data_IF_524285636992
#
_entry.id   IF_524285636992
#
_cell.length_a   1.000
_cell.length_b   1.000
_cell.length_c   1.000
_cell.angle_alpha   90.00
_cell.angle_beta   90.00
_cell.angle_gamma   90.00
#
_symmetry.space_group_name_H-M   'P 1'
#
loop_
_entity.id
_entity.type
_entity.pdbx_description
1 polymer ?
#
# COMPACT_ATOMS: atom_id res chain seq x y z
N UNK A 1 53.64 -30.20 -3.43
CA UNK A 1 52.92 -29.89 -4.73
C UNK A 1 51.74 -31.24 -5.34
N UNK A 2 50.71 -31.26 -4.85
CA UNK A 2 50.03 -32.61 -4.69
C UNK A 2 49.55 -32.56 -6.63
N UNK A 3 50.64 -34.14 -6.82
CA UNK A 3 50.39 -34.28 -8.01
C UNK A 3 48.97 -34.07 -8.75
N UNK A 4 49.19 -34.75 -10.19
CA UNK A 4 47.44 -34.41 -11.06
C UNK A 4 46.74 -35.31 -10.59
N UNK A 5 46.45 -35.92 -9.69
CA UNK A 5 45.66 -36.62 -8.58
C UNK A 5 44.86 -35.36 -8.16
N UNK A 6 45.30 -34.47 -7.80
CA UNK A 6 44.75 -33.24 -7.11
C UNK A 6 43.84 -32.50 -8.40
N UNK A 7 44.20 -32.41 -9.57
CA UNK A 7 43.52 -31.75 -10.88
C UNK A 7 42.55 -32.46 -10.84
N UNK A 8 42.35 -33.91 -11.28
CA UNK A 8 41.13 -34.63 -11.21
C UNK A 8 40.35 -34.46 -10.58
N UNK A 9 40.66 -34.34 -9.05
CA UNK A 9 39.46 -34.15 -8.16
C UNK A 9 38.99 -33.17 -8.26
N UNK A 10 39.79 -31.96 -8.56
CA UNK A 10 39.23 -30.73 -8.33
C UNK A 10 38.28 -30.35 -9.83
N UNK A 11 38.61 -31.42 -10.85
CA UNK A 11 37.92 -30.78 -12.19
C UNK A 11 36.20 -31.37 -11.80
N UNK A 12 36.68 -33.10 -11.06
CA UNK A 12 35.76 -33.85 -10.49
C UNK A 12 34.65 -33.13 -9.94
N UNK A 13 35.02 -32.32 -8.71
CA UNK A 13 33.82 -31.18 -8.08
C UNK A 13 33.68 -30.35 -8.63
N UNK A 14 34.22 -29.62 -9.65
CA UNK A 14 33.48 -28.50 -10.76
C UNK A 14 32.70 -28.83 -11.76
N UNK A 15 32.70 -29.93 -11.93
CA UNK A 15 31.55 -30.55 -12.83
C UNK A 15 30.30 -30.62 -12.12
N UNK A 16 30.63 -31.76 -11.16
CA UNK A 16 29.65 -32.87 -10.76
C UNK A 16 28.62 -31.68 -9.18
N UNK A 17 29.53 -30.86 -8.63
CA UNK A 17 29.06 -30.10 -7.85
C UNK A 17 27.71 -29.33 -8.72
N UNK A 18 28.13 -28.30 -9.54
CA UNK A 18 26.83 -27.55 -10.77
C UNK A 18 25.96 -28.65 -11.16
N UNK A 19 26.38 -29.65 -11.73
CA UNK A 19 25.54 -31.02 -12.17
C UNK A 19 24.40 -31.44 -10.81
N UNK A 20 25.00 -31.75 -9.90
CA UNK A 20 24.54 -32.30 -8.73
C UNK A 20 23.13 -31.01 -8.21
N UNK A 21 23.96 -29.71 -8.09
CA UNK A 21 22.83 -28.49 -8.05
C UNK A 21 21.66 -27.98 -9.07
N UNK A 22 22.08 -28.26 -9.91
CA UNK A 22 21.26 -28.10 -11.02
C UNK A 22 19.79 -29.73 -11.27
N UNK A 23 20.01 -30.66 -11.09
CA UNK A 23 19.60 -31.98 -10.83
C UNK A 23 18.76 -32.03 -9.32
N UNK A 24 18.79 -31.12 -8.57
CA UNK A 24 18.48 -31.23 -6.91
C UNK A 24 17.62 -29.93 -7.18
N UNK A 25 17.64 -28.84 -8.05
CA UNK A 25 16.81 -27.64 -7.91
C UNK A 25 16.19 -27.04 -8.75
N UNK A 26 16.75 -27.99 -10.09
CA UNK A 26 15.90 -28.08 -11.35
C UNK A 26 14.80 -29.01 -11.85
N UNK A 27 14.68 -30.34 -10.76
CA UNK A 27 13.69 -30.86 -10.79
C UNK A 27 12.22 -30.30 -10.45
N UNK A 28 11.19 -30.12 -11.83
CA UNK A 28 9.92 -29.94 -11.74
C UNK A 28 9.36 -29.80 -10.20
N UNK A 29 8.68 -30.96 -9.54
CA UNK A 29 8.68 -31.53 -8.47
C UNK A 29 9.11 -30.39 -7.64
N UNK A 30 10.43 -29.64 -7.05
CA UNK A 30 11.20 -29.11 -6.13
C UNK A 30 10.50 -27.94 -6.41
N UNK A 31 10.74 -27.22 -7.76
CA UNK A 31 9.81 -25.89 -7.94
C UNK A 31 8.81 -26.23 -7.28
N UNK A 32 7.67 -26.79 -8.05
CA UNK A 32 6.31 -26.60 -7.44
C UNK A 32 6.36 -26.69 -6.22
N UNK A 33 6.93 -27.05 -5.42
CA UNK A 33 6.84 -27.20 -3.88
C UNK A 33 7.20 -25.89 -3.37
N UNK A 34 8.20 -25.27 -3.29
CA UNK A 34 9.30 -24.67 -2.85
C UNK A 34 9.07 -23.26 -3.03
N UNK A 35 8.94 -23.32 -4.95
CA UNK A 35 9.00 -21.81 -4.86
C UNK A 35 7.38 -21.22 -5.64
N UNK A 36 6.50 -22.12 -6.10
CA UNK A 36 4.87 -21.48 -6.29
C UNK A 36 4.26 -21.60 -5.07
N UNK A 37 4.49 -21.75 -3.60
CA UNK A 37 3.69 -21.27 -2.70
C UNK A 37 4.16 -19.96 -2.19
N UNK A 38 5.46 -19.47 -2.64
CA UNK A 38 5.74 -18.00 -1.80
C UNK A 38 5.08 -17.46 -3.05
N UNK A 39 4.79 -17.46 -3.94
CA UNK A 39 4.17 -16.65 -5.06
C UNK A 39 3.34 -16.17 -4.58
N UNK A 40 2.54 -16.92 -3.95
CA UNK A 40 0.43 -16.68 -3.55
C UNK A 40 1.03 -16.36 -1.84
N UNK A 41 1.85 -16.25 -1.60
CA UNK A 41 2.21 -15.47 -0.50
C UNK A 41 2.77 -13.68 -0.74
N UNK A 42 3.29 -13.40 -1.58
CA UNK A 42 4.17 -12.29 -1.74
C UNK A 42 2.99 -11.34 -2.72
N UNK A 43 2.50 -12.07 -3.58
CA UNK A 43 1.79 -10.93 -4.77
C UNK A 43 0.11 -11.31 -4.07
N UNK A 44 -0.50 -10.26 -3.87
CA UNK A 44 -2.41 -9.57 -3.91
C UNK A 44 -2.96 -10.89 -4.47
N UNK A 45 -3.84 -11.61 -3.40
CA UNK A 45 -4.50 -12.24 -4.82
C UNK A 45 -5.38 -11.89 -5.85
N UNK A 46 -5.39 -12.13 -7.23
CA UNK A 46 -6.16 -11.59 -7.96
C UNK A 46 -7.67 -11.23 -7.76
N UNK A 47 -8.46 -11.97 -6.87
CA UNK A 47 -9.46 -11.11 -6.70
C UNK A 47 -9.57 -10.51 -5.31
N UNK A 48 -8.70 -9.76 -4.81
CA UNK A 48 -8.63 -8.91 -4.20
C UNK A 48 -7.76 -7.62 -5.16
N UNK A 49 -7.56 -7.33 -6.34
CA UNK A 49 -7.03 -6.55 -7.32
C UNK A 49 -8.61 -6.16 -8.24
N UNK A 50 -8.23 -4.41 -7.79
CA UNK A 50 -9.35 -4.18 -8.63
C UNK A 50 -9.19 -4.36 -10.23
N UNK A 51 -10.45 -4.94 -10.56
CA UNK A 51 -10.22 -5.15 -12.36
C UNK A 51 -11.12 -4.02 -12.75
N UNK A 52 -10.54 -3.26 -13.87
CA UNK A 52 -11.33 -2.28 -14.72
C UNK A 52 -12.23 -2.58 -15.56
N UNK A 53 -13.41 -2.07 -15.50
CA UNK A 53 -14.54 -2.32 -16.37
C UNK A 53 -14.10 -2.88 -17.94
N UNK A 54 -14.25 -3.64 -18.45
CA UNK A 54 -13.94 -3.97 -19.91
C UNK A 54 -15.26 -3.90 -20.96
N UNK A 55 -16.09 -4.24 -20.59
CA UNK A 55 -17.51 -4.10 -21.32
C UNK A 55 -18.62 -2.84 -20.84
N UNK A 56 -19.42 -2.40 -21.92
CA UNK A 56 -20.06 -0.98 -21.98
C UNK A 56 -20.83 -1.22 -20.68
N UNK A 57 -21.67 -2.36 -20.39
CA UNK A 57 -22.33 -2.83 -19.25
C UNK A 57 -22.05 -2.34 -18.09
N UNK A 58 -20.74 -3.27 -17.82
CA UNK A 58 -19.44 -3.00 -16.52
C UNK A 58 -18.97 -1.69 -16.82
N UNK A 59 -19.12 -0.69 -17.61
CA UNK A 59 -18.54 0.80 -17.41
C UNK A 59 -20.32 1.93 -16.78
N UNK A 60 -21.17 1.32 -16.94
CA UNK A 60 -22.71 1.89 -16.54
C UNK A 60 -22.69 1.48 -15.19
N UNK A 61 -22.62 0.13 -14.55
CA UNK A 61 -22.71 -0.18 -13.12
C UNK A 61 -21.64 0.10 -12.48
N UNK A 62 -20.45 0.87 -12.80
CA UNK A 62 -19.08 1.18 -12.34
C UNK A 62 -19.52 2.89 -12.18
N UNK A 63 -19.78 3.21 -12.83
CA UNK A 63 -20.48 4.72 -12.83
C UNK A 63 -21.37 4.77 -11.88
N UNK A 64 -22.64 4.23 -11.68
CA UNK A 64 -23.53 4.13 -11.27
C UNK A 64 -23.36 3.98 -9.60
N UNK A 65 -22.58 2.89 -9.42
CA UNK A 65 -21.44 2.87 -8.20
C UNK A 65 -21.03 4.22 -7.59
N UNK A 66 -20.04 4.50 -8.45
CA UNK A 66 -19.43 5.89 -8.26
C UNK A 66 -20.44 7.20 -7.62
N UNK A 67 -21.26 7.44 -8.76
CA UNK A 67 -22.23 8.33 -8.02
C UNK A 67 -22.71 7.96 -6.90
N UNK A 68 -23.62 6.76 -6.69
CA UNK A 68 -23.83 6.08 -5.00
C UNK A 68 -22.67 6.31 -4.10
N UNK A 69 -21.67 6.31 -4.15
CA UNK A 69 -20.53 6.45 -3.25
C UNK A 69 -20.41 7.83 -3.34
N UNK A 70 -20.55 9.07 -3.70
CA UNK A 70 -20.62 10.45 -3.84
C UNK A 70 -21.49 11.05 -2.87
N UNK A 71 -22.59 10.33 -3.31
CA UNK A 71 -23.83 10.91 -2.42
C UNK A 71 -23.80 10.70 -1.06
N UNK A 72 -23.42 9.29 -0.72
CA UNK A 72 -23.23 8.25 0.67
C UNK A 72 -22.32 9.77 1.49
N UNK A 73 -21.11 9.75 0.38
CA UNK A 73 -20.24 10.54 1.49
C UNK A 73 -20.57 12.24 1.47
N UNK A 74 -21.02 12.47 0.48
CA UNK A 74 -21.77 13.71 0.48
C UNK A 74 -22.88 13.91 2.04
N UNK A 75 -23.64 13.09 2.28
CA UNK A 75 -25.01 13.20 3.20
C UNK A 75 -24.19 12.80 4.59
N UNK A 76 -23.18 11.64 5.01
CA UNK A 76 -22.53 11.58 6.00
C UNK A 76 -21.45 13.43 6.30
N UNK A 77 -21.05 13.97 5.74
CA UNK A 77 -20.72 15.48 5.45
C UNK A 77 -21.50 15.97 6.24
N UNK A 78 -22.92 16.18 5.42
CA UNK A 78 -24.05 16.83 5.82
C UNK A 78 -24.47 16.71 7.49
N UNK A 79 -24.51 15.52 7.57
CA UNK A 79 -25.08 14.50 9.05
C UNK A 79 -23.56 14.99 9.88
N UNK A 80 -22.44 15.07 9.66
CA UNK A 80 -21.24 15.81 10.52
C UNK A 80 -21.54 16.94 11.07
N UNK A 81 -21.89 17.82 9.94
CA UNK A 81 -21.84 19.50 10.01
C UNK A 81 -23.19 19.64 10.96
N UNK A 82 -24.43 18.68 10.67
CA UNK A 82 -25.55 18.82 11.55
C UNK A 82 -25.65 18.94 13.21
N UNK A 83 -24.56 17.66 13.07
CA UNK A 83 -24.61 17.74 14.80
C UNK A 83 -23.57 18.05 15.14
N UNK A 84 -22.35 18.57 14.30
CA UNK A 84 -21.90 20.04 15.14
C UNK A 84 -22.72 21.49 15.18
N UNK A 85 -23.20 21.80 14.74
CA UNK A 85 -24.20 22.62 14.89
C UNK A 85 -25.56 22.38 15.76
N UNK A 86 -25.76 21.02 15.85
CA UNK A 86 -26.96 21.18 17.37
C UNK A 86 -26.28 20.79 18.75
N UNK A 87 -24.55 20.72 19.03
CA UNK A 87 -23.97 20.60 19.80
C UNK A 87 -23.52 21.89 20.55
N UNK A 88 -23.48 22.97 19.17
CA UNK A 88 -22.97 24.38 19.79
C UNK A 88 -24.19 25.14 19.96
N UNK A 89 -25.76 25.03 19.89
CA UNK A 89 -26.50 25.67 20.47
C UNK A 89 -26.78 25.83 22.28
N UNK A 90 -25.64 25.62 23.31
CA UNK A 90 -25.90 26.49 24.20
C UNK A 90 -25.73 27.34 24.50
N UNK A 91 -26.59 28.52 24.97
CA UNK A 91 -26.52 29.82 24.88
C UNK A 91 -25.80 30.09 26.23
N UNK A 92 -24.53 30.53 26.22
CA UNK A 92 -23.93 31.28 27.27
C UNK A 92 -23.73 32.97 26.40
N UNK A 93 -24.63 33.63 26.41
CA UNK A 93 -24.63 34.98 27.44
C UNK A 93 -23.02 36.06 27.29
N UNK A 94 -23.01 37.13 26.20
CA UNK A 94 -22.19 38.71 26.70
C UNK A 94 -21.11 38.57 26.52
N UNK A 95 -21.08 39.56 25.38
CA UNK A 95 -19.77 40.64 25.14
C UNK A 95 -18.26 40.31 25.52
N UNK A 96 -17.34 40.57 24.95
CA UNK A 96 -16.79 41.97 24.62
C UNK A 96 -15.96 42.09 23.67
N UNK A 97 -15.49 42.82 23.23
CA UNK A 97 -14.06 42.86 21.85
C UNK A 97 -13.05 43.00 22.91
N UNK A 98 -11.84 42.22 21.96
CA UNK A 98 -10.31 42.23 22.36
C UNK A 98 -9.81 41.54 21.29
N UNK A 99 -9.10 42.05 20.51
CA UNK A 99 -7.98 41.95 19.34
C UNK A 99 -6.90 40.97 20.58
N UNK A 100 -6.69 39.74 20.26
CA UNK A 100 -5.53 38.92 20.68
C UNK A 100 -4.89 38.42 19.51
N UNK A 101 -3.22 38.20 19.64
CA UNK A 101 -2.38 37.33 18.67
C UNK A 101 -2.58 36.00 18.56
N UNK A 102 -2.85 35.08 18.17
CA UNK A 102 -2.53 33.61 18.06
C UNK A 102 -2.82 33.13 17.06
N UNK A 103 -3.31 33.07 15.07
CA UNK A 103 -3.15 32.90 14.54
C UNK A 103 -1.72 32.41 13.87
N UNK A 104 -0.62 33.25 13.96
CA UNK A 104 0.73 33.23 13.74
C UNK A 104 1.42 31.65 14.03
N UNK A 105 1.10 31.26 15.18
CA UNK A 105 1.29 29.95 15.92
C UNK A 105 1.22 28.64 15.41
N UNK A 106 -0.02 28.47 14.87
CA UNK A 106 -0.88 27.56 14.62
C UNK A 106 -0.54 27.14 12.96
N UNK A 107 -0.24 28.78 12.01
CA UNK A 107 -0.19 28.29 10.68
C UNK A 107 1.37 28.15 10.33
N UNK A 108 1.92 28.71 11.40
CA UNK A 108 3.55 27.03 11.35
C UNK A 108 3.77 26.06 11.52
N UNK A 109 2.89 25.50 12.43
CA UNK A 109 2.70 24.26 12.51
C UNK A 109 2.17 23.53 11.79
N UNK A 110 1.36 24.18 10.93
CA UNK A 110 0.86 23.44 9.77
C UNK A 110 1.59 22.87 8.71
N UNK A 111 2.05 24.31 8.33
CA UNK A 111 3.47 24.16 7.36
C UNK A 111 4.29 22.92 7.86
N UNK A 112 5.02 22.88 8.82
CA UNK A 112 5.69 21.66 9.05
C UNK A 112 5.36 20.60 8.72
N UNK A 113 4.13 20.15 9.20
CA UNK A 113 3.35 19.06 9.15
C UNK A 113 3.45 18.89 7.85
N UNK A 114 3.16 19.56 6.95
CA UNK A 114 3.05 19.84 5.31
C UNK A 114 4.19 19.12 4.65
N UNK A 115 5.57 19.65 5.70
CA UNK A 115 6.50 19.45 5.01
C UNK A 115 7.15 18.02 5.07
N UNK A 116 7.08 17.71 6.07
CA UNK A 116 7.43 16.57 6.78
C UNK A 116 6.55 15.13 5.82
N UNK A 117 5.39 15.46 5.62
CA UNK A 117 4.65 14.30 5.13
C UNK A 117 5.31 14.68 3.00
N UNK A 118 5.59 15.48 2.63
CA UNK A 118 6.12 15.60 1.36
C UNK A 118 7.65 14.60 1.32
N UNK A 119 8.52 14.65 2.47
CA UNK A 119 9.49 14.08 2.67
C UNK A 119 9.59 12.70 2.44
N UNK A 120 8.79 12.60 3.55
CA UNK A 120 7.96 11.00 3.60
C UNK A 120 7.72 10.24 2.55
N UNK A 121 7.47 11.18 1.11
CA UNK A 121 6.54 10.46 -0.01
C UNK A 121 7.50 10.19 -1.32
N UNK A 122 8.71 11.33 -0.92
CA UNK A 122 9.80 10.64 -2.06
C UNK A 122 11.28 9.39 -1.79
N UNK A 123 10.65 9.08 -0.54
CA UNK A 123 11.40 7.58 -0.28
C UNK A 123 10.68 6.58 -1.22
#
# INVERSE_FOLDING_TARGET
>A
MAGPNLELFKFGVYLFFPLAVMVHYGSPFWYNENVLPIRDQFWPKEESLYRPPRTSEDLKTALDEMKAKRLAKREARLQEQGKEMNSSSVPSTSATVASSPLTQKQDSKIAQLVEDKRSQRLV
#
